data_IF_306369330716
#
_entry.id   IF_306369330716
#
_cell.length_a   1.000
_cell.length_b   1.000
_cell.length_c   1.000
_cell.angle_alpha   90.00
_cell.angle_beta   90.00
_cell.angle_gamma   90.00
#
_symmetry.space_group_name_H-M   'P 1'
#
loop_
_entity.id
_entity.type
_entity.pdbx_description
1 polymer ?
#
# COMPACT_ATOMS: atom_id res chain seq x y z
N UNK A 1 -16.48 -5.60 5.60
CA UNK A 1 -15.61 -6.59 5.64
C UNK A 1 -15.87 -7.35 4.38
N UNK A 2 -15.50 -8.25 3.99
CA UNK A 2 -15.73 -8.99 2.18
C UNK A 2 -15.24 -10.54 2.69
N UNK A 3 -15.80 -11.48 3.01
CA UNK A 3 -15.94 -13.07 2.74
C UNK A 3 -16.17 -13.55 1.59
N UNK A 4 -15.13 -13.68 0.92
CA UNK A 4 -15.26 -14.62 -0.30
C UNK A 4 -15.49 -16.11 -0.30
N UNK A 5 -15.40 -16.73 0.53
CA UNK A 5 -15.84 -17.97 0.92
C UNK A 5 -17.65 -18.28 0.24
N UNK A 6 -18.14 -17.05 0.56
CA UNK A 6 -19.39 -17.08 -0.01
C UNK A 6 -20.04 -16.68 -1.58
N UNK A 7 -18.44 -16.27 -2.25
CA UNK A 7 -18.48 -15.95 -3.42
C UNK A 7 -17.78 -17.11 -4.51
N UNK A 8 -18.82 -17.29 -5.74
CA UNK A 8 -18.42 -18.33 -6.58
C UNK A 8 -16.85 -18.04 -7.12
N UNK A 9 -16.15 -18.79 -6.96
CA UNK A 9 -14.42 -18.98 -7.58
C UNK A 9 -13.78 -17.98 -8.35
N UNK A 10 -14.57 -18.22 -9.47
CA UNK A 10 -14.78 -17.24 -10.76
C UNK A 10 -14.69 -15.71 -10.56
N UNK A 11 -15.64 -14.96 -9.25
CA UNK A 11 -16.05 -13.71 -9.21
C UNK A 11 -15.40 -13.35 -7.92
N UNK A 12 -14.75 -14.09 -7.16
CA UNK A 12 -13.44 -13.80 -6.15
C UNK A 12 -12.88 -12.12 -6.28
N UNK A 13 -11.95 -12.74 -7.43
CA UNK A 13 -10.56 -11.48 -7.35
C UNK A 13 -11.77 -10.27 -7.75
N UNK A 14 -12.21 -10.34 -9.10
CA UNK A 14 -12.59 -9.35 -9.70
C UNK A 14 -13.95 -8.95 -8.36
N UNK A 15 -14.40 -9.34 -7.51
CA UNK A 15 -15.31 -8.73 -5.92
C UNK A 15 -14.18 -7.83 -5.42
N UNK A 16 -13.40 -8.79 -5.22
CA UNK A 16 -11.95 -7.99 -4.14
C UNK A 16 -11.34 -6.55 -4.82
N UNK A 17 -11.30 -6.72 -6.00
CA UNK A 17 -10.82 -5.46 -6.94
C UNK A 17 -11.51 -4.30 -7.03
N UNK A 18 -13.03 -4.61 -7.22
CA UNK A 18 -14.38 -3.46 -6.91
C UNK A 18 -14.36 -3.39 -6.09
N UNK A 19 -14.09 -4.48 -4.52
CA UNK A 19 -14.35 -3.55 -3.11
C UNK A 19 -13.27 -2.63 -2.99
N UNK A 20 -12.24 -2.84 -3.49
CA UNK A 20 -10.51 -1.79 -3.08
C UNK A 20 -10.72 -0.63 -4.07
N UNK A 21 -11.53 -0.69 -5.07
CA UNK A 21 -11.26 0.00 -6.06
C UNK A 21 -12.48 1.53 -5.41
N UNK A 22 -13.33 1.05 -5.06
CA UNK A 22 -14.47 2.10 -4.44
C UNK A 22 -14.04 2.58 -3.05
N UNK A 23 -12.80 2.16 -2.28
CA UNK A 23 -12.52 2.74 -1.47
C UNK A 23 -11.74 4.32 -1.18
N UNK A 24 -11.89 5.28 -0.59
CA UNK A 24 -10.78 6.48 -0.13
C UNK A 24 -9.53 6.15 0.34
N UNK A 25 -8.59 7.32 -0.63
CA UNK A 25 -7.46 6.95 0.45
C UNK A 25 -7.32 6.25 1.94
N UNK A 26 -6.72 5.58 2.13
CA UNK A 26 -6.16 5.32 3.82
C UNK A 26 -7.98 4.61 4.76
N UNK A 27 -8.51 4.26 3.53
CA UNK A 27 -10.02 3.30 3.91
C UNK A 27 -9.31 2.04 3.94
N UNK A 28 -10.13 0.64 4.64
CA UNK A 28 -9.58 -0.33 4.18
C UNK A 28 -10.70 -1.19 4.47
N UNK A 29 -10.73 -2.28 4.10
CA UNK A 29 -11.69 -3.87 4.12
C UNK A 29 -11.14 -5.16 4.65
N UNK A 30 -11.36 -5.52 5.28
CA UNK A 30 -10.96 -6.33 5.79
C UNK A 30 -11.26 -8.13 4.41
N UNK A 31 -10.43 -8.53 4.09
CA UNK A 31 -10.97 -10.16 3.22
C UNK A 31 -10.59 -10.97 4.02
N UNK A 32 -12.05 -11.82 4.09
CA UNK A 32 -11.74 -13.35 4.55
C UNK A 32 -12.13 -14.66 3.33
N UNK A 33 -10.74 -15.24 3.71
CA UNK A 33 -10.92 -16.72 2.68
C UNK A 33 -10.26 -18.10 3.53
N UNK A 34 -10.66 -19.01 2.57
CA UNK A 34 -10.30 -20.41 3.06
C UNK A 34 -9.08 -20.93 3.26
N UNK A 35 -7.87 -20.19 2.59
CA UNK A 35 -6.67 -20.30 2.37
C UNK A 35 -5.71 -19.24 2.44
N UNK A 36 -4.99 -19.16 2.32
CA UNK A 36 -3.65 -18.03 1.67
C UNK A 36 -3.77 -16.96 0.44
N UNK A 37 -4.64 -16.30 0.44
CA UNK A 37 -4.46 -14.89 -0.53
C UNK A 37 -3.38 -14.75 -1.19
N UNK A 38 -2.62 -15.69 -1.68
CA UNK A 38 -1.08 -15.46 -2.38
C UNK A 38 -1.48 -14.85 -3.84
N UNK A 39 -2.44 -15.83 -4.26
CA UNK A 39 -2.38 -15.36 -5.52
C UNK A 39 -3.06 -13.67 -6.09
N UNK A 40 -4.14 -13.92 -5.09
CA UNK A 40 -4.91 -12.72 -5.07
C UNK A 40 -3.72 -11.14 -4.85
N UNK A 41 -2.91 -11.43 -3.51
CA UNK A 41 -1.72 -10.56 -3.32
C UNK A 41 -0.83 -10.53 -4.22
N UNK A 42 -0.88 -11.27 -5.52
CA UNK A 42 -0.04 -11.52 -6.61
C UNK A 42 -0.34 -10.49 -7.55
N UNK A 43 -1.97 -10.53 -7.96
CA UNK A 43 -2.54 -9.79 -8.62
C UNK A 43 -2.69 -8.52 -8.64
N UNK A 44 -2.54 -8.33 -6.87
CA UNK A 44 -3.02 -6.95 -6.77
C UNK A 44 -1.56 -6.03 -6.68
N UNK A 45 -0.84 -6.84 -6.48
CA UNK A 45 0.77 -6.18 -6.93
C UNK A 45 1.08 -6.06 -8.24
N UNK A 46 0.73 -6.90 -9.18
CA UNK A 46 0.65 -6.28 -10.82
C UNK A 46 -0.06 -5.32 -10.95
N UNK A 47 -1.62 -5.13 -10.42
CA UNK A 47 -2.40 -4.19 -11.18
C UNK A 47 -2.82 -2.98 -10.34
N UNK A 48 -2.21 -3.00 -9.13
CA UNK A 48 -2.58 -1.62 -8.46
C UNK A 48 -1.14 -1.58 -7.86
N UNK A 49 0.08 -1.57 -7.91
CA UNK A 49 1.46 -1.31 -7.74
C UNK A 49 1.53 0.31 -6.82
N UNK A 50 2.11 -0.35 -5.92
CA UNK A 50 2.10 0.80 -4.98
C UNK A 50 0.93 1.68 -4.30
N UNK A 51 -0.58 1.33 -4.89
CA UNK A 51 -1.37 1.99 -4.03
C UNK A 51 -1.82 0.69 -3.02
N UNK A 52 -1.40 0.07 -2.34
CA UNK A 52 -2.22 -0.62 -1.49
C UNK A 52 -1.44 -1.39 0.10
N UNK A 53 -1.92 -1.16 0.89
CA UNK A 53 -1.32 -1.85 2.13
C UNK A 53 -2.21 -3.35 2.41
N UNK A 54 -0.77 -3.85 2.65
CA UNK A 54 -1.19 -5.62 2.91
C UNK A 54 -0.91 -5.92 4.51
N UNK A 55 -2.00 -5.99 5.20
CA UNK A 55 -1.43 -6.59 6.53
C UNK A 55 -2.77 -8.11 7.03
N UNK A 56 -1.75 -8.77 7.27
CA UNK A 56 -2.35 -10.03 7.63
C UNK A 56 -3.13 -9.63 9.29
N UNK A 57 -4.46 -10.08 9.22
CA UNK A 57 -4.70 -9.69 10.17
C UNK A 57 -4.90 -11.15 11.39
N UNK A 58 -4.90 -12.51 10.92
CA UNK A 58 -5.31 -13.67 11.36
C UNK A 58 -5.15 -14.90 10.14
N UNK A 59 -4.06 -15.56 10.24
CA UNK A 59 -3.73 -16.65 9.23
C UNK A 59 -3.75 -17.95 9.59
N UNK A 60 -4.41 -19.18 9.47
CA UNK A 60 -5.15 -20.21 10.25
C UNK A 60 -5.20 -21.27 9.01
N UNK A 61 -4.25 -22.43 8.46
CA UNK A 61 -4.27 -23.05 8.07
C UNK A 61 -5.47 -24.63 8.67
N UNK A 62 -4.88 -24.68 9.65
CA UNK A 62 -6.25 -25.34 10.19
C UNK A 62 -7.73 -25.15 10.30
N UNK A 63 -7.81 -23.77 10.40
CA UNK A 63 -9.13 -23.32 10.52
C UNK A 63 -9.79 -23.13 9.49
N UNK A 64 -8.86 -23.23 8.07
CA UNK A 64 -9.37 -22.40 6.81
C UNK A 64 -9.56 -21.16 6.68
N UNK A 65 -8.89 -20.45 8.19
CA UNK A 65 -9.75 -18.67 7.81
C UNK A 65 -7.92 -18.12 7.90
N UNK A 66 -8.46 -17.18 7.00
CA UNK A 66 -7.82 -16.34 6.44
C UNK A 66 -8.31 -14.63 6.78
N UNK A 67 -7.74 -14.05 7.38
CA UNK A 67 -8.09 -12.32 7.79
C UNK A 67 -7.62 -11.36 7.04
N UNK A 68 -7.12 -10.58 6.26
CA UNK A 68 -6.34 -9.47 5.69
C UNK A 68 -7.09 -8.29 5.67
N UNK A 69 -6.74 -7.44 6.09
CA UNK A 69 -6.73 -5.78 6.21
C UNK A 69 -6.28 -5.00 5.10
N UNK A 70 -6.66 -4.81 4.00
CA UNK A 70 -6.41 -4.39 2.59
C UNK A 70 -6.67 -2.83 2.58
N UNK A 71 -5.91 -2.32 2.92
CA UNK A 71 -5.95 -0.44 2.72
C UNK A 71 -5.44 -0.12 2.08
N UNK A 72 -6.11 1.11 0.95
CA UNK A 72 -6.30 1.69 -0.21
C UNK A 72 -4.67 2.71 0.23
N UNK A 73 -3.66 3.07 -0.09
CA UNK A 73 -2.94 4.20 -0.01
C UNK A 73 -3.33 5.39 -0.82
N UNK A 74 -2.92 6.40 -0.09
CA UNK A 74 -3.09 7.75 -1.24
C UNK A 74 -2.11 7.55 -2.04
N UNK A 75 -2.31 7.83 -3.11
CA UNK A 75 -0.67 8.43 -4.18
C UNK A 75 -0.53 9.51 -4.43
N UNK A 76 0.79 9.62 -3.61
CA UNK A 76 1.72 10.81 -3.22
C UNK A 76 1.97 11.19 -1.48
N UNK A 77 2.99 9.62 -1.49
CA UNK A 77 4.57 10.24 -1.65
C UNK A 77 4.67 8.69 -2.03
N UNK A 78 6.48 9.12 -2.79
CA UNK A 78 6.88 8.15 -3.11
C UNK A 78 8.04 7.78 -1.91
N UNK A 79 7.44 6.93 -0.95
CA UNK A 79 8.38 6.52 -0.35
C UNK A 79 10.06 6.03 -0.74
N UNK A 80 10.60 6.93 -0.93
CA UNK A 80 11.79 7.31 -2.39
C UNK A 80 12.39 8.30 -2.80
N UNK A 81 11.06 9.41 -3.17
CA UNK A 81 11.60 11.02 -3.13
C UNK A 81 12.80 11.20 -2.15
N UNK A 82 13.83 11.38 -3.05
CA UNK A 82 15.24 12.19 -2.20
C UNK A 82 14.18 13.52 -2.33
N UNK A 83 14.59 14.10 -1.09
CA UNK A 83 13.75 15.34 -1.19
C UNK A 83 14.66 16.65 -1.91
N UNK A 84 14.29 17.29 -3.23
CA UNK A 84 14.97 18.09 -3.90
C UNK A 84 15.79 19.11 -2.99
N UNK A 85 16.84 18.50 -3.39
CA UNK A 85 18.14 19.66 -2.49
C UNK A 85 18.02 21.38 -3.09
N UNK A 86 17.06 21.70 -2.50
CA UNK A 86 16.73 22.87 -3.25
C UNK A 86 18.22 23.81 -2.49
N UNK A 87 18.43 24.04 -3.56
CA UNK A 87 19.92 25.27 -4.09
C UNK A 87 20.39 25.69 -2.79
N UNK A 88 21.41 25.62 -2.19
CA UNK A 88 22.30 26.16 -1.23
C UNK A 88 23.82 26.64 -2.49
N UNK A 89 23.32 27.65 -3.26
CA UNK A 89 24.04 28.27 -3.67
C UNK A 89 23.60 29.69 -3.54
N UNK A 90 24.91 29.99 -2.40
CA UNK A 90 25.11 31.77 -2.44
C UNK A 90 25.49 32.36 -0.74
N UNK A 91 26.80 32.32 -0.28
CA UNK A 91 27.18 33.64 0.16
C UNK A 91 27.82 32.74 1.56
N UNK A 92 28.80 33.29 2.18
CA UNK A 92 29.54 34.21 1.75
C UNK A 92 30.95 33.90 1.93
N UNK A 93 32.38 34.07 1.63
CA UNK A 93 33.46 33.90 2.06
C UNK A 93 33.89 35.00 2.71
N UNK A 94 33.86 34.34 4.22
CA UNK A 94 34.84 35.63 4.74
C UNK A 94 36.50 35.74 4.44
N UNK A 95 36.52 37.09 4.14
CA UNK A 95 37.85 37.36 4.43
C UNK A 95 38.11 38.84 5.18
N UNK A 96 39.04 38.24 6.85
CA UNK A 96 39.55 39.05 7.71
C UNK A 96 40.78 39.40 7.10
N UNK A 97 40.72 40.96 7.29
CA UNK A 97 42.83 41.36 7.29
C UNK A 97 42.03 42.66 7.15
N UNK A 98 42.46 43.75 8.04
CA UNK A 98 43.54 44.23 8.82
C UNK A 98 44.87 45.12 8.11
N UNK A 99 44.65 46.26 8.78
CA UNK A 99 46.03 47.36 8.39
C UNK A 99 45.80 48.21 7.28
N UNK A 100 45.81 49.81 7.03
CA UNK A 100 46.69 50.43 7.43
C UNK A 100 45.84 51.92 7.60
#
# INVERSE_FOLDING_TARGET
MLDVRRIPKSRRHATAFARFDALRSGESFVLVNCHDPIRLREEFARCRPGAYAWRYLEGSQSQRLWRIRITRIAEGVPFGAGIPMTDLSGSTRADSGAVD
#
